data_IF_248939500183
#
_entry.id   IF_248939500183
#
_cell.length_a   1.000
_cell.length_b   1.000
_cell.length_c   1.000
_cell.angle_alpha   90.00
_cell.angle_beta   90.00
_cell.angle_gamma   90.00
#
_symmetry.space_group_name_H-M   'P 1'
#
loop_
_entity.id
_entity.type
_entity.pdbx_description
1 polymer ?
#
# COMPACT_ATOMS: atom_id res chain seq x y z
N UNK A 1 -7.51 -6.29 -21.32
CA UNK A 1 -6.17 -6.34 -20.14
C UNK A 1 -7.18 -5.83 -19.17
N UNK A 2 -7.61 -6.44 -18.02
CA UNK A 2 -8.30 -6.07 -17.08
C UNK A 2 -6.71 -5.66 -15.55
N UNK A 3 -7.18 -4.13 -15.30
CA UNK A 3 -5.78 -4.61 -14.62
C UNK A 3 -6.42 -4.39 -13.29
N UNK A 4 -5.59 -6.07 -13.15
CA UNK A 4 -6.17 -6.46 -11.47
C UNK A 4 -5.08 -5.60 -10.42
N UNK A 5 -5.54 -5.27 -9.07
CA UNK A 5 -4.64 -5.24 -8.26
C UNK A 5 -3.23 -6.06 -8.28
N UNK A 6 -1.96 -5.72 -8.13
CA UNK A 6 -1.40 -6.33 -7.65
C UNK A 6 -0.93 -7.00 -6.60
N UNK A 7 -1.37 -5.55 -5.18
CA UNK A 7 -1.26 -5.89 -3.67
C UNK A 7 -2.07 -4.98 -2.69
N UNK A 8 -3.22 -5.47 -2.28
CA UNK A 8 -3.88 -4.77 -1.18
C UNK A 8 -3.33 -4.68 0.35
N UNK A 9 -3.18 -3.48 1.17
CA UNK A 9 -2.72 -2.85 2.00
C UNK A 9 -3.82 -2.53 2.35
N UNK A 10 -3.69 -3.06 4.22
CA UNK A 10 -4.75 -2.24 5.26
C UNK A 10 -4.13 -1.66 6.29
N UNK A 11 -4.14 -0.24 6.53
CA UNK A 11 -3.18 0.39 7.26
C UNK A 11 -3.73 1.02 8.29
N UNK A 12 -2.97 1.20 9.42
CA UNK A 12 -3.55 2.29 10.39
C UNK A 12 -3.52 3.83 10.34
N UNK A 13 -4.19 4.99 11.06
CA UNK A 13 -4.06 5.93 11.14
C UNK A 13 -2.59 7.05 11.37
N UNK A 14 -1.50 5.75 11.43
CA UNK A 14 -0.33 6.23 11.44
C UNK A 14 0.01 5.92 9.71
N UNK A 15 -0.30 5.12 9.49
CA UNK A 15 0.40 4.71 7.94
C UNK A 15 1.43 3.26 8.10
N UNK A 16 0.58 2.25 9.18
CA UNK A 16 1.75 1.17 9.59
C UNK A 16 0.79 0.37 9.06
N UNK A 17 1.39 -0.68 8.18
CA UNK A 17 0.71 -1.99 7.34
C UNK A 17 0.40 -3.07 8.68
N UNK A 18 -0.47 -3.03 8.67
CA UNK A 18 -1.67 -4.32 9.91
C UNK A 18 -1.68 -5.59 8.79
N UNK A 19 -2.17 -5.50 7.84
CA UNK A 19 -2.13 -6.62 7.11
C UNK A 19 -2.22 -6.17 5.58
N UNK A 20 -1.44 -7.53 5.15
CA UNK A 20 -1.51 -7.26 3.30
C UNK A 20 -1.61 -8.45 2.80
N UNK A 21 -2.21 -8.45 1.48
CA UNK A 21 -1.90 -9.44 0.53
C UNK A 21 -0.81 -9.12 -0.88
N UNK A 22 0.48 -10.12 -0.98
CA UNK A 22 0.37 -9.39 -2.25
C UNK A 22 0.25 -11.03 -3.11
N UNK A 23 -0.44 -10.16 -4.63
CA UNK A 23 -1.15 -10.98 -5.67
C UNK A 23 0.12 -11.53 -6.67
N UNK A 24 0.71 -10.78 -6.52
CA UNK A 24 2.21 -11.13 -8.00
C UNK A 24 3.73 -10.98 -7.33
N UNK A 25 3.77 -10.47 -6.50
CA UNK A 25 5.39 -10.61 -6.00
C UNK A 25 6.19 -9.25 -6.28
N UNK A 26 5.24 -8.12 -6.70
CA UNK A 26 5.87 -7.17 -7.40
C UNK A 26 5.96 -5.93 -7.28
N UNK A 27 5.41 -5.72 -5.92
CA UNK A 27 4.86 -4.65 -5.07
C UNK A 27 5.35 -4.90 -3.48
N UNK A 28 6.06 -4.08 -2.89
CA UNK A 28 6.64 -4.58 -1.24
C UNK A 28 5.86 -3.28 -0.65
N UNK A 29 5.88 -4.14 0.97
CA UNK A 29 5.05 -3.40 1.66
C UNK A 29 5.74 -2.05 2.05
N UNK A 30 7.07 -1.78 1.82
CA UNK A 30 7.66 -0.47 1.68
C UNK A 30 6.80 0.70 1.38
N UNK A 31 6.82 0.09 -0.18
CA UNK A 31 5.34 1.09 -1.20
C UNK A 31 4.56 1.59 -0.31
N UNK A 32 4.04 1.13 0.51
CA UNK A 32 2.47 1.27 1.14
C UNK A 32 2.90 2.59 2.00
N UNK A 33 3.66 2.00 3.13
CA UNK A 33 4.59 3.48 3.85
C UNK A 33 4.43 4.40 3.05
N UNK A 34 5.50 4.93 2.09
CA UNK A 34 5.50 5.67 1.17
C UNK A 34 4.62 6.36 0.88
N UNK A 35 3.51 5.63 0.18
CA UNK A 35 2.39 6.41 -0.09
C UNK A 35 1.79 6.87 0.92
N UNK A 36 1.51 6.80 2.23
CA UNK A 36 0.81 7.05 3.42
C UNK A 36 1.78 8.44 3.45
N UNK A 37 2.90 8.90 3.69
CA UNK A 37 3.69 9.75 3.55
C UNK A 37 3.29 10.87 2.93
N UNK A 38 3.22 10.74 1.37
CA UNK A 38 2.72 12.13 0.32
C UNK A 38 1.21 11.40 0.57
N UNK A 39 0.42 11.02 1.00
CA UNK A 39 -1.24 11.23 1.27
C UNK A 39 -1.57 12.48 2.09
N UNK A 40 -0.74 12.55 3.41
CA UNK A 40 -0.56 13.53 4.32
C UNK A 40 0.03 15.06 3.56
N UNK A 41 1.17 14.87 2.65
CA UNK A 41 1.43 15.94 2.35
C UNK A 41 0.53 16.55 1.87
N UNK A 42 -0.11 15.84 0.49
CA UNK A 42 -1.34 16.37 0.22
C UNK A 42 -2.78 16.64 0.60
N UNK A 43 -2.72 16.47 1.98
CA UNK A 43 -4.35 17.15 2.74
C UNK A 43 -3.36 18.50 3.34
#
# INVERSE_FOLDING_TARGET
MSGAASALFLLDIKGRVLIWRDYRGDVSAVEAERFFTKLIEKE
#
